data_IF_877494609176
#
_entry.id   IF_877494609176
#
_cell.length_a   1.000
_cell.length_b   1.000
_cell.length_c   1.000
_cell.angle_alpha   90.00
_cell.angle_beta   90.00
_cell.angle_gamma   90.00
#
_symmetry.space_group_name_H-M   'P 1'
#
loop_
_entity.id
_entity.type
_entity.pdbx_description
1 polymer ?
#
# COMPACT_ATOMS: atom_id res chain seq x y z
N UNK A 1 43.26 43.86 8.78
CA UNK A 1 42.49 43.07 8.12
C UNK A 1 42.49 41.82 7.99
N UNK A 2 41.93 41.53 9.40
CA UNK A 2 42.30 39.95 9.35
C UNK A 2 40.97 39.37 10.34
N UNK A 3 40.09 40.42 10.95
CA UNK A 3 38.94 39.77 11.76
C UNK A 3 37.60 38.89 10.44
N UNK A 4 37.48 39.86 9.33
CA UNK A 4 36.61 39.32 8.43
C UNK A 4 36.29 37.85 8.17
N UNK A 5 37.84 37.46 7.84
CA UNK A 5 37.75 36.28 7.30
C UNK A 5 37.87 35.10 8.26
N UNK A 6 38.12 35.62 9.64
CA UNK A 6 37.92 34.46 10.54
C UNK A 6 36.16 34.30 11.30
N UNK A 7 35.61 35.28 11.01
CA UNK A 7 34.16 35.03 11.26
C UNK A 7 33.51 34.36 10.32
N UNK A 8 33.87 34.87 8.81
CA UNK A 8 33.09 33.72 8.17
C UNK A 8 33.55 32.57 8.18
N UNK A 9 34.83 31.95 8.54
CA UNK A 9 35.25 31.03 8.60
C UNK A 9 34.46 30.12 9.45
N UNK A 10 34.53 30.77 10.85
CA UNK A 10 33.60 30.29 12.49
C UNK A 10 32.03 30.07 12.05
N UNK A 11 31.83 30.79 11.39
CA UNK A 11 29.87 30.77 11.12
C UNK A 11 30.05 29.95 10.07
N UNK A 12 31.13 29.13 9.08
CA UNK A 12 30.81 28.18 8.32
C UNK A 12 30.75 26.82 8.93
N UNK A 13 32.06 26.88 9.54
CA UNK A 13 31.91 25.73 10.68
C UNK A 13 30.63 25.69 11.24
N UNK A 14 30.22 26.67 11.46
CA UNK A 14 28.96 26.16 12.88
C UNK A 14 27.86 25.93 12.20
N UNK A 15 27.58 26.67 10.87
CA UNK A 15 26.79 26.48 10.37
C UNK A 15 26.67 24.12 9.69
N UNK A 16 28.10 24.06 9.04
CA UNK A 16 27.82 22.60 8.47
C UNK A 16 27.95 21.58 10.24
N UNK A 17 27.98 22.52 11.47
CA UNK A 17 27.81 21.55 12.30
C UNK A 17 26.24 21.42 12.38
N UNK A 18 25.83 22.40 12.56
CA UNK A 18 24.20 22.11 12.33
C UNK A 18 23.18 21.50 11.99
N UNK A 19 24.19 21.40 10.24
CA UNK A 19 23.28 20.64 9.06
C UNK A 19 23.50 19.10 9.60
N UNK A 20 24.72 18.58 10.59
CA UNK A 20 25.31 17.31 10.43
C UNK A 20 24.51 16.62 11.80
N UNK A 21 24.06 17.59 12.85
CA UNK A 21 23.40 16.76 13.69
C UNK A 21 21.26 16.68 13.80
N UNK A 22 21.42 17.52 12.34
CA UNK A 22 19.89 17.50 12.00
C UNK A 22 19.62 16.24 11.20
N UNK A 23 20.34 15.11 11.12
CA UNK A 23 20.32 13.94 10.09
C UNK A 23 19.82 13.00 11.26
N UNK A 24 18.44 12.76 10.82
CA UNK A 24 17.32 11.73 10.92
C UNK A 24 17.45 11.03 12.62
N UNK A 25 16.83 11.40 13.67
CA UNK A 25 16.11 10.69 14.84
C UNK A 25 14.87 10.26 14.10
N UNK A 26 14.96 9.38 13.45
CA UNK A 26 13.37 8.83 13.07
C UNK A 26 13.54 7.51 14.09
N UNK A 27 12.59 8.00 15.45
CA UNK A 27 11.98 7.35 16.02
C UNK A 27 12.01 5.34 15.59
N UNK A 28 12.34 4.76 16.50
CA UNK A 28 12.47 3.35 16.25
C UNK A 28 10.53 3.02 16.07
N UNK A 29 10.57 2.45 15.21
CA UNK A 29 8.99 2.21 15.33
C UNK A 29 8.68 1.62 16.65
N UNK A 30 7.77 2.34 17.17
CA UNK A 30 6.97 1.57 18.21
C UNK A 30 6.64 0.07 17.99
N UNK A 31 7.53 -1.04 18.05
CA UNK A 31 7.43 -2.30 18.14
C UNK A 31 6.50 -2.67 19.31
N UNK A 32 5.44 -2.43 19.84
CA UNK A 32 4.31 -3.17 20.39
C UNK A 32 4.16 -4.07 19.93
N UNK A 33 4.17 -5.49 20.59
CA UNK A 33 3.99 -6.68 19.97
C UNK A 33 2.47 -6.58 19.41
N UNK A 34 2.01 -6.77 18.26
CA UNK A 34 0.80 -6.77 17.53
C UNK A 34 0.23 -8.01 17.97
N UNK A 35 -0.88 -7.50 18.41
CA UNK A 35 -1.02 -9.29 19.53
C UNK A 35 -1.51 -9.90 18.19
N UNK A 36 -1.25 -11.37 18.42
CA UNK A 36 -1.19 -12.46 17.69
C UNK A 36 -2.70 -12.20 16.48
N UNK A 37 -2.63 -11.53 15.13
CA UNK A 37 -3.58 -12.09 14.61
C UNK A 37 -4.04 -13.03 14.44
N UNK A 38 -4.95 -13.45 15.40
CA UNK A 38 -5.92 -14.33 15.03
C UNK A 38 -6.69 -14.90 13.99
N UNK A 39 -6.39 -16.13 13.62
CA UNK A 39 -6.94 -16.47 11.94
C UNK A 39 -7.73 -15.93 11.77
N UNK A 40 -8.36 -14.88 10.80
CA UNK A 40 -9.24 -14.18 11.06
C UNK A 40 -10.73 -15.48 10.42
N UNK A 41 -11.15 -15.29 11.59
CA UNK A 41 -12.55 -15.87 12.13
C UNK A 41 -13.36 -15.75 10.79
N UNK A 42 -13.54 -16.46 9.98
CA UNK A 42 -14.74 -16.72 8.93
C UNK A 42 -15.97 -16.83 9.22
N UNK A 43 -16.36 -15.73 9.87
CA UNK A 43 -17.78 -15.54 10.28
C UNK A 43 -18.81 -16.16 8.95
N UNK A 44 -19.25 -17.50 9.83
CA UNK A 44 -20.25 -18.09 9.07
C UNK A 44 -21.35 -16.41 8.49
N UNK A 45 -21.27 -16.70 7.18
CA UNK A 45 -22.16 -15.70 5.87
C UNK A 45 -23.47 -16.45 6.38
N UNK A 46 -24.25 -15.54 6.93
CA UNK A 46 -25.87 -15.58 6.97
C UNK A 46 -26.29 -16.32 5.60
N UNK A 47 -26.91 -17.44 5.42
CA UNK A 47 -27.04 -17.85 4.71
C UNK A 47 -28.82 -16.42 3.92
N UNK A 48 -27.99 -16.16 2.96
CA UNK A 48 -29.23 -14.93 2.42
C UNK A 48 -28.37 -13.99 1.77
N UNK A 49 -27.03 -13.46 2.87
CA UNK A 49 -26.32 -12.19 2.59
C UNK A 49 -25.50 -12.85 1.25
N UNK A 50 -25.17 -11.75 0.30
CA UNK A 50 -24.73 -11.70 -0.60
C UNK A 50 -22.83 -12.13 -0.25
N UNK A 51 -22.16 -12.59 -1.40
CA UNK A 51 -20.75 -12.92 -1.28
C UNK A 51 -20.06 -12.07 -2.27
N UNK A 52 -19.25 -10.96 -1.95
CA UNK A 52 -18.41 -10.44 -3.06
C UNK A 52 -17.14 -9.88 -2.41
N UNK A 53 -16.86 -9.12 -3.71
CA UNK A 53 -15.15 -8.21 -2.56
C UNK A 53 -15.93 -6.88 -2.24
N UNK A 54 -15.30 -6.86 -0.72
CA UNK A 54 -15.99 -5.54 -0.32
C UNK A 54 -15.18 -4.21 0.31
N UNK A 55 -14.22 -4.42 -1.30
CA UNK A 55 -13.42 -3.32 -1.28
C UNK A 55 -13.80 -3.00 -2.69
N UNK A 56 -14.07 -1.74 -3.08
CA UNK A 56 -14.47 -0.71 -4.16
C UNK A 56 -12.67 -1.19 -5.45
N UNK A 57 -11.45 -0.65 -4.67
CA UNK A 57 -10.61 -0.16 -5.76
C UNK A 57 -8.96 -0.61 -4.81
N UNK A 58 -8.46 -0.97 -6.07
CA UNK A 58 -6.59 -1.36 -5.19
C UNK A 58 -6.64 -2.76 -5.07
N UNK A 59 -5.33 -3.27 -4.85
CA UNK A 59 -5.34 -4.96 -4.85
C UNK A 59 -5.54 -5.16 -3.46
N UNK A 60 -5.99 -4.52 -2.57
CA UNK A 60 -6.29 -5.45 -1.20
C UNK A 60 -7.45 -6.01 -1.36
N UNK A 61 -7.64 -7.13 -2.01
CA UNK A 61 -9.23 -7.82 -2.09
C UNK A 61 -9.19 -8.55 -0.75
N UNK A 62 -10.36 -8.72 -0.45
CA UNK A 62 -11.38 -9.24 0.93
C UNK A 62 -12.54 -9.74 -0.24
N UNK A 63 -13.14 -10.78 0.32
CA UNK A 63 -14.25 -11.40 0.58
C UNK A 63 -15.26 -11.38 1.91
N UNK A 64 -16.08 -10.56 1.86
CA UNK A 64 -17.18 -10.54 2.91
C UNK A 64 -18.96 -11.03 2.27
N UNK A 65 -19.31 -10.45 3.32
CA UNK A 65 -20.87 -10.13 3.38
C UNK A 65 -21.07 -8.87 3.12
N UNK A 66 -22.27 -7.97 2.30
CA UNK A 66 -22.27 -6.92 2.03
C UNK A 66 -21.73 -6.73 0.91
N UNK A 67 -20.87 -6.72 -0.07
CA UNK A 67 -20.31 -6.19 -1.23
C UNK A 67 -20.61 -4.82 -1.74
N UNK A 68 -19.81 -3.97 -1.73
CA UNK A 68 -20.52 -2.74 -2.61
C UNK A 68 -21.30 -2.78 -3.77
N UNK A 69 -22.45 -2.25 -3.27
CA UNK A 69 -23.76 -1.89 -4.57
C UNK A 69 -23.11 -1.02 -5.77
N UNK A 70 -22.36 -0.01 -5.41
CA UNK A 70 -22.40 1.15 -6.27
C UNK A 70 -20.67 1.45 -5.61
N UNK A 71 -19.41 1.25 -6.31
CA UNK A 71 -18.19 1.80 -6.32
C UNK A 71 -18.17 3.70 -7.37
N UNK A 72 -17.88 4.42 -6.30
CA UNK A 72 -17.22 5.84 -7.15
C UNK A 72 -16.42 5.22 -8.39
N UNK A 73 -16.49 6.20 -9.64
CA UNK A 73 -15.42 5.70 -10.97
C UNK A 73 -14.36 6.72 -10.12
N UNK A 74 -13.20 6.33 -9.49
CA UNK A 74 -12.12 6.19 -9.06
C UNK A 74 -11.43 4.85 -9.90
N UNK A 75 -10.00 5.75 -10.30
CA UNK A 75 -8.86 4.17 -10.37
C UNK A 75 -8.22 3.97 -9.32
N UNK A 76 -7.47 3.00 -8.75
CA UNK A 76 -6.58 3.06 -8.52
C UNK A 76 -5.51 2.39 -8.53
N UNK A 77 -4.09 1.78 -8.39
CA UNK A 77 -3.09 1.04 -8.86
C UNK A 77 -3.40 -0.25 -8.32
N UNK A 78 -3.83 -1.26 -9.85
CA UNK A 78 -3.94 -2.82 -9.66
C UNK A 78 -5.56 -2.93 -9.49
N UNK A 79 -6.68 -1.88 -9.72
CA UNK A 79 -7.59 -1.42 -10.50
C UNK A 79 -7.66 -2.92 -11.33
N UNK A 80 -6.86 -3.20 -12.07
CA UNK A 80 -6.98 -3.90 -13.61
C UNK A 80 -6.80 -4.93 -12.88
N UNK A 81 -6.26 -5.89 -12.03
CA UNK A 81 -6.00 -6.76 -11.69
C UNK A 81 -7.22 -7.62 -10.63
N UNK A 82 -8.02 -6.96 -10.71
CA UNK A 82 -9.24 -7.46 -9.43
C UNK A 82 -9.71 -7.95 -10.83
N UNK A 83 -9.90 -7.99 -12.22
CA UNK A 83 -10.51 -9.11 -12.96
C UNK A 83 -10.16 -10.55 -13.02
N UNK A 84 -9.33 -10.68 -12.37
CA UNK A 84 -8.83 -12.21 -12.10
C UNK A 84 -8.48 -12.99 -10.66
N UNK A 85 -9.90 -12.00 -9.84
CA UNK A 85 -10.55 -12.36 -8.99
C UNK A 85 -11.46 -12.36 -8.63
N UNK A 86 -12.18 -13.21 -7.55
CA UNK A 86 -13.44 -13.38 -7.56
C UNK A 86 -13.95 -14.06 -5.61
N UNK A 87 -14.93 -13.97 -5.59
CA UNK A 87 -15.81 -14.60 -4.39
C UNK A 87 -15.94 -15.90 -4.77
N UNK A 88 -15.91 -16.84 -3.90
CA UNK A 88 -16.50 -17.99 -4.04
C UNK A 88 -17.41 -18.79 -2.80
N UNK A 89 -18.78 -18.62 -2.67
CA UNK A 89 -19.19 -19.03 -1.65
C UNK A 89 -19.73 -20.72 -1.67
N UNK A 90 -18.97 -21.52 -2.54
CA UNK A 90 -19.78 -22.95 -2.50
C UNK A 90 -19.27 -23.92 -1.48
N UNK A 91 -18.39 -23.52 -1.01
CA UNK A 91 -17.62 -23.71 0.83
C UNK A 91 -18.40 -23.58 1.82
N UNK A 92 -19.83 -22.76 1.85
CA UNK A 92 -20.13 -22.61 2.91
C UNK A 92 -19.29 -21.24 3.71
N UNK A 93 -18.49 -20.65 3.36
CA UNK A 93 -17.61 -19.66 3.51
C UNK A 93 -17.60 -18.52 2.40
N UNK A 94 -17.44 -17.45 2.52
CA UNK A 94 -17.43 -16.45 1.43
C UNK A 94 -15.60 -16.13 1.40
N UNK A 95 -14.90 -16.50 -0.13
CA UNK A 95 -13.32 -17.29 -0.10
C UNK A 95 -13.26 -16.20 -1.10
N UNK A 96 -11.82 -15.75 -1.01
CA UNK A 96 -11.15 -15.06 -2.12
C UNK A 96 -10.71 -16.26 -3.02
N UNK A 97 -10.65 -16.09 -4.05
CA UNK A 97 -10.46 -16.91 -5.22
C UNK A 97 -9.69 -16.14 -6.12
N UNK A 98 -8.20 -16.58 -6.48
CA UNK A 98 -7.23 -16.00 -7.46
C UNK A 98 -6.98 -16.85 -7.91
N UNK A 99 -6.59 -16.28 -9.49
CA UNK A 99 -5.80 -17.70 -10.63
C UNK A 99 -4.48 -16.95 -10.94
N UNK A 100 -3.32 -17.78 -11.65
CA UNK A 100 -2.27 -17.17 -11.87
C UNK A 100 -2.06 -15.60 -12.56
N UNK A 101 -2.96 -14.99 -12.90
CA UNK A 101 -2.85 -13.88 -13.59
C UNK A 101 -3.31 -13.13 -12.93
N UNK A 102 -3.87 -13.17 -11.88
CA UNK A 102 -3.87 -11.86 -10.53
C UNK A 102 -2.17 -11.91 -10.02
N UNK A 103 -1.95 -13.02 -9.25
CA UNK A 103 -0.36 -12.75 -9.18
C UNK A 103 0.71 -12.48 -9.66
N UNK A 104 0.75 -12.40 -11.09
CA UNK A 104 1.73 -12.00 -12.14
C UNK A 104 0.92 -10.64 -12.74
N UNK A 105 -0.38 -9.98 -12.43
CA UNK A 105 -0.76 -8.59 -12.47
C UNK A 105 -0.38 -7.72 -10.96
N UNK A 106 -0.90 -8.57 -10.11
CA UNK A 106 -0.38 -7.83 -8.23
C UNK A 106 0.88 -7.93 -8.35
N UNK A 107 1.88 -9.16 -8.55
CA UNK A 107 3.49 -8.78 -8.54
C UNK A 107 3.85 -7.30 -9.75
N UNK A 108 3.46 -7.12 -11.11
CA UNK A 108 4.06 -6.43 -12.01
C UNK A 108 3.69 -5.19 -11.23
N UNK A 109 2.20 -4.63 -10.54
CA UNK A 109 1.92 -3.29 -10.23
C UNK A 109 2.67 -2.96 -8.90
N UNK A 110 2.86 -4.43 -7.99
CA UNK A 110 4.27 -3.74 -6.76
C UNK A 110 5.10 -3.75 -7.06
N UNK A 111 6.45 -3.78 -8.32
CA UNK A 111 7.11 -3.08 -9.11
C UNK A 111 6.95 -2.22 -9.37
N UNK A 112 5.76 -1.76 -10.17
CA UNK A 112 5.84 -0.40 -10.49
C UNK A 112 6.03 0.75 -9.10
N UNK A 113 4.71 0.22 -8.46
CA UNK A 113 4.71 1.00 -6.97
C UNK A 113 6.14 1.25 -6.84
N UNK A 114 7.13 0.02 -6.34
CA UNK A 114 8.25 0.36 -6.17
C UNK A 114 9.69 0.57 -6.43
N UNK A 115 9.05 1.04 -7.75
CA UNK A 115 9.99 1.82 -9.01
C UNK A 115 10.11 3.07 -8.88
N UNK A 116 8.49 3.67 -8.64
CA UNK A 116 8.15 4.70 -8.84
C UNK A 116 8.01 5.90 -7.87
N UNK A 117 8.28 5.45 -6.45
CA UNK A 117 7.89 6.23 -5.48
C UNK A 117 7.63 7.66 -5.37
N UNK A 118 8.47 7.98 -6.30
CA UNK A 118 8.06 9.81 -6.08
C UNK A 118 7.48 10.26 -7.38
N UNK A 119 6.89 9.57 -8.06
CA UNK A 119 6.25 9.99 -9.07
C UNK A 119 4.92 8.98 -9.27
N UNK A 120 3.81 8.87 -8.90
CA UNK A 120 2.11 8.60 -9.00
C UNK A 120 1.80 8.16 -10.67
N UNK A 121 2.24 9.14 -11.14
CA UNK A 121 1.29 9.41 -12.97
C UNK A 121 2.59 8.32 -13.54
N UNK A 122 3.98 8.10 -13.24
CA UNK A 122 4.63 7.06 -13.65
C UNK A 122 4.23 5.70 -13.12
N UNK A 123 3.95 5.51 -12.25
CA UNK A 123 3.28 4.18 -11.53
C UNK A 123 1.80 3.72 -12.23
N UNK A 124 1.20 4.86 -12.71
CA UNK A 124 0.11 4.81 -13.19
C UNK A 124 -0.01 3.86 -15.11
N UNK A 125 1.25 4.50 -15.38
CA UNK A 125 1.86 4.68 -16.70
C UNK A 125 2.58 2.82 -17.01
N UNK A 126 3.33 2.60 -15.69
CA UNK A 126 3.91 1.22 -15.61
C UNK A 126 2.66 0.47 -15.53
N UNK A 127 1.74 0.73 -14.72
CA UNK A 127 0.40 -0.29 -14.57
C UNK A 127 -0.24 -1.09 -15.53
N UNK A 128 -0.19 0.31 -16.55
CA UNK A 128 -0.83 -0.01 -18.11
C UNK A 128 0.27 -1.27 -18.73
N UNK A 129 0.95 -1.76 -18.25
CA UNK A 129 1.88 -2.43 -19.14
C UNK A 129 1.93 -3.85 -18.73
N UNK A 130 1.14 -3.82 -17.40
CA UNK A 130 1.44 -5.13 -16.87
C UNK A 130 0.29 -6.39 -17.65
#
# INVERSE_FOLDING_TARGET
MKHPVVLTLVVAVLLTAVVLFAGCMSAPPDTKPMPPVSPVTTAPVPSGSSCGITSCHGLDLACGANPPEVCTMEYRLGDKCRQYARCDSSGGSCTLVTDSQFATCKACVEQCVARETADPAAAFDCEAKC
#
